data_IF_088983460919
#
_entry.id   IF_088983460919
#
_cell.length_a   1.000
_cell.length_b   1.000
_cell.length_c   1.000
_cell.angle_alpha   90.00
_cell.angle_beta   90.00
_cell.angle_gamma   90.00
#
_symmetry.space_group_name_H-M   'P 1'
#
loop_
_entity.id
_entity.type
_entity.pdbx_description
1 polymer ?
#
# COMPACT_ATOMS: atom_id res chain seq x y z
N UNK A 1 -1.69 -22.33 7.54
CA UNK A 1 -0.76 -21.12 6.78
C UNK A 1 -0.36 -20.13 7.58
N UNK A 2 -0.99 -19.62 9.02
CA UNK A 2 -0.86 -18.89 9.83
C UNK A 2 0.72 -19.06 10.00
N UNK A 3 1.03 -20.40 9.98
CA UNK A 3 2.90 -20.81 10.83
C UNK A 3 3.45 -20.13 9.92
N UNK A 4 3.32 -20.50 8.76
CA UNK A 4 3.99 -19.99 7.50
C UNK A 4 4.20 -18.26 7.36
N UNK A 5 3.08 -17.66 7.43
CA UNK A 5 2.88 -16.50 7.39
C UNK A 5 3.69 -15.81 8.58
N UNK A 6 3.16 -16.60 9.55
CA UNK A 6 3.87 -15.72 11.25
C UNK A 6 5.71 -16.01 11.24
N UNK A 7 5.85 -16.46 10.78
CA UNK A 7 7.54 -16.49 10.30
C UNK A 7 7.78 -15.52 9.50
N UNK A 8 6.81 -14.97 8.27
CA UNK A 8 7.14 -14.27 7.30
C UNK A 8 7.06 -12.08 8.42
N UNK A 9 6.11 -12.46 9.03
CA UNK A 9 5.51 -11.31 9.87
C UNK A 9 6.53 -11.12 10.25
N UNK A 10 6.91 -12.16 11.78
CA UNK A 10 7.64 -11.92 12.62
C UNK A 10 9.51 -11.24 12.10
N UNK A 11 9.93 -11.82 10.70
CA UNK A 11 11.02 -10.92 10.08
C UNK A 11 10.71 -10.14 9.99
N UNK A 12 9.84 -9.34 9.40
CA UNK A 12 9.71 -7.91 8.69
C UNK A 12 9.52 -7.02 10.16
N UNK A 13 8.60 -7.76 11.30
CA UNK A 13 8.58 -6.74 12.21
C UNK A 13 10.06 -6.35 13.03
N UNK A 14 11.03 -7.86 13.49
CA UNK A 14 12.19 -7.47 13.55
C UNK A 14 13.11 -6.32 12.69
N UNK A 15 13.05 -6.37 11.26
CA UNK A 15 13.75 -5.78 10.13
C UNK A 15 13.32 -4.70 10.73
N UNK A 16 11.59 -4.49 10.86
CA UNK A 16 11.49 -2.82 11.51
C UNK A 16 11.95 -2.64 12.27
N UNK A 17 11.81 -2.88 13.23
CA UNK A 17 12.50 -2.66 14.84
C UNK A 17 13.87 -2.40 14.10
N UNK A 18 14.85 -3.26 13.89
CA UNK A 18 16.06 -3.00 13.49
C UNK A 18 16.35 -1.48 12.99
N UNK A 19 15.25 -1.11 11.66
CA UNK A 19 15.56 -0.51 11.28
C UNK A 19 15.37 1.02 11.93
N UNK A 20 13.83 1.32 12.93
CA UNK A 20 13.84 1.74 13.53
C UNK A 20 14.85 2.07 14.72
N UNK A 21 15.53 1.36 15.41
CA UNK A 21 16.39 1.00 16.18
C UNK A 21 17.97 1.91 15.42
N UNK A 22 17.87 1.49 14.17
CA UNK A 22 19.08 2.10 13.30
C UNK A 22 18.71 3.96 13.19
N UNK A 23 17.58 4.07 12.65
CA UNK A 23 17.32 5.26 12.78
C UNK A 23 17.85 6.04 14.35
N UNK A 24 16.96 5.61 15.27
CA UNK A 24 17.20 6.36 16.64
C UNK A 24 18.65 6.17 17.05
N UNK A 25 19.40 5.50 16.58
CA UNK A 25 21.16 6.16 16.72
C UNK A 25 21.10 6.96 16.14
N UNK A 26 21.14 6.72 14.63
CA UNK A 26 21.24 8.07 13.64
C UNK A 26 20.94 9.40 14.19
N UNK A 27 19.61 9.45 14.64
CA UNK A 27 19.21 10.62 15.35
C UNK A 27 20.02 11.49 16.59
N UNK A 28 20.64 10.92 17.24
CA UNK A 28 20.70 10.76 18.47
C UNK A 28 19.82 10.20 19.71
N UNK A 29 20.08 9.18 20.56
CA UNK A 29 18.79 8.51 21.28
C UNK A 29 18.11 9.55 21.78
N UNK A 30 19.06 10.33 22.99
CA UNK A 30 18.15 11.15 23.75
C UNK A 30 17.44 12.53 23.00
N UNK A 31 18.15 12.94 21.92
CA UNK A 31 17.39 14.43 21.03
C UNK A 31 16.06 13.71 20.40
N UNK A 32 16.26 12.41 19.93
CA UNK A 32 14.93 11.58 20.03
C UNK A 32 13.84 11.91 20.68
N UNK A 33 13.86 10.88 22.07
CA UNK A 33 13.56 10.67 22.78
C UNK A 33 12.96 12.23 23.79
N UNK A 34 13.42 13.56 23.29
CA UNK A 34 13.23 14.63 23.45
C UNK A 34 12.24 15.14 23.00
N UNK A 35 12.17 15.01 20.99
CA UNK A 35 11.67 15.29 20.14
C UNK A 35 9.99 14.29 20.42
N UNK A 36 9.99 13.12 20.88
CA UNK A 36 8.84 12.45 21.06
C UNK A 36 8.20 13.16 22.41
N UNK A 37 8.96 13.94 23.58
CA UNK A 37 8.01 14.69 24.55
C UNK A 37 7.41 16.11 24.14
N UNK A 38 8.25 16.32 23.13
CA UNK A 38 7.52 17.65 22.32
C UNK A 38 6.58 17.36 21.64
N UNK A 39 6.14 16.28 20.99
CA UNK A 39 4.82 15.61 20.21
C UNK A 39 4.01 15.97 20.74
N UNK A 40 2.78 16.54 20.51
CA UNK A 40 1.55 16.52 20.93
C UNK A 40 0.58 14.96 20.83
N UNK A 41 0.65 14.13 21.51
CA UNK A 41 0.15 13.27 21.67
C UNK A 41 -1.77 13.11 21.48
N UNK A 42 -2.41 14.46 21.43
CA UNK A 42 -3.65 14.63 21.39
C UNK A 42 -3.53 14.41 20.21
N UNK A 43 -2.93 14.71 18.84
CA UNK A 43 -3.10 14.57 17.53
C UNK A 43 -2.88 13.30 16.87
N UNK A 44 -2.33 12.10 17.98
CA UNK A 44 -2.31 10.73 17.15
C UNK A 44 -3.37 10.28 17.10
N UNK A 45 -4.82 10.15 17.85
CA UNK A 45 -6.00 9.45 17.79
C UNK A 45 -6.53 10.16 16.40
N UNK A 46 -6.17 11.51 16.16
CA UNK A 46 -6.94 11.99 14.70
C UNK A 46 -5.72 11.33 13.45
N UNK A 47 -4.43 11.13 13.80
CA UNK A 47 -3.94 10.56 12.55
C UNK A 47 -4.25 9.23 12.27
N UNK A 48 -4.56 8.82 13.55
CA UNK A 48 -4.85 6.96 13.32
C UNK A 48 -6.29 7.28 12.88
N UNK A 49 -7.49 8.11 13.17
CA UNK A 49 -8.51 8.27 12.11
C UNK A 49 -8.46 8.24 10.47
N UNK A 50 -7.13 9.28 10.28
CA UNK A 50 -7.37 9.91 9.08
C UNK A 50 -6.95 8.64 8.12
N UNK A 51 -5.52 7.61 9.01
CA UNK A 51 -5.46 5.92 8.39
C UNK A 51 -6.42 5.65 8.35
N UNK A 52 -7.28 5.18 9.16
CA UNK A 52 -8.33 4.47 8.84
C UNK A 52 -9.48 4.68 7.98
N UNK A 53 -9.57 5.95 7.56
CA UNK A 53 -10.46 7.22 6.56
C UNK A 53 -9.97 6.22 5.16
N UNK A 54 -8.46 6.25 5.23
CA UNK A 54 -7.66 5.36 4.00
C UNK A 54 -8.10 4.21 3.61
N UNK A 55 -8.30 3.05 4.49
CA UNK A 55 -9.21 1.82 4.56
C UNK A 55 -10.37 1.67 4.44
N UNK A 56 -10.95 2.78 4.57
CA UNK A 56 -12.77 2.85 4.53
C UNK A 56 -12.38 2.93 2.97
N UNK A 57 -12.05 4.24 2.34
CA UNK A 57 -12.06 4.55 0.67
C UNK A 57 -10.89 3.30 -0.08
N UNK A 58 -10.11 2.80 0.25
CA UNK A 58 -9.10 1.68 -0.10
C UNK A 58 -10.59 0.52 -0.68
N UNK A 59 -11.25 0.29 0.86
CA UNK A 59 -12.28 -0.94 0.76
C UNK A 59 -13.18 -0.54 -0.25
N UNK A 60 -13.88 0.81 -0.68
CA UNK A 60 -14.40 1.06 -1.25
C UNK A 60 -14.62 1.03 -2.58
N UNK A 61 -13.13 1.13 -2.94
CA UNK A 61 -12.27 0.59 -4.30
C UNK A 61 -12.08 -1.01 -4.09
N UNK A 62 -11.83 -1.72 -3.64
CA UNK A 62 -12.08 -2.70 -3.17
C UNK A 62 -13.96 -3.47 -4.13
N UNK A 63 -14.95 -3.26 -3.07
CA UNK A 63 -15.74 -3.52 -3.59
C UNK A 63 -16.33 -3.21 -4.31
N UNK A 64 -16.14 -1.97 -5.19
CA UNK A 64 -16.29 -1.64 -6.29
C UNK A 64 -15.43 -2.40 -8.04
N UNK A 65 -14.65 -2.89 -7.49
CA UNK A 65 -13.89 -3.81 -8.24
C UNK A 65 -14.36 -4.98 -7.99
N UNK A 66 -14.96 -5.66 -7.31
CA UNK A 66 -15.86 -6.52 -7.13
C UNK A 66 -17.16 -7.06 -7.43
N UNK A 67 -17.24 -6.07 -7.37
CA UNK A 67 -19.11 -5.77 -8.11
C UNK A 67 -18.72 -5.67 -9.54
N UNK A 68 -17.68 -5.39 -10.31
CA UNK A 68 -17.50 -5.15 -12.02
C UNK A 68 -16.88 -6.46 -12.47
N UNK A 69 -16.81 -7.71 -11.41
CA UNK A 69 -16.43 -8.93 -11.49
C UNK A 69 -17.59 -9.99 -11.52
N UNK A 70 -18.15 -9.44 -11.23
CA UNK A 70 -19.44 -10.54 -10.59
C UNK A 70 -19.22 -11.15 -9.19
N UNK A 71 -18.36 -10.61 -8.73
CA UNK A 71 -18.14 -11.94 -7.20
C UNK A 71 -19.24 -11.57 -6.16
N UNK A 72 -19.82 -12.51 -5.76
CA UNK A 72 -20.79 -12.13 -4.65
C UNK A 72 -20.58 -12.39 -3.39
N UNK A 73 -20.36 -11.29 -2.61
CA UNK A 73 -20.09 -11.79 -1.04
C UNK A 73 -21.12 -10.39 -0.03
N UNK A 74 -21.12 -10.98 1.02
CA UNK A 74 -22.03 -9.79 2.09
C UNK A 74 -20.88 -9.29 2.50
N UNK A 75 -21.39 -7.66 2.61
CA UNK A 75 -20.56 -6.66 2.46
C UNK A 75 -19.51 -6.83 3.59
N UNK A 76 -19.92 -7.46 4.37
CA UNK A 76 -19.26 -7.57 6.37
C UNK A 76 -18.54 -8.98 6.03
N UNK A 77 -18.55 -9.50 5.22
CA UNK A 77 -17.16 -10.76 5.19
C UNK A 77 -16.05 -10.17 4.21
N UNK A 78 -16.76 -9.65 3.26
CA UNK A 78 -15.74 -8.47 2.73
C UNK A 78 -15.19 -7.73 2.98
N UNK A 79 -15.50 -7.20 4.09
CA UNK A 79 -14.77 -5.70 4.65
C UNK A 79 -13.93 -6.68 5.61
N UNK A 80 -13.71 -7.78 6.11
CA UNK A 80 -13.16 -8.76 6.75
C UNK A 80 -11.79 -9.80 6.15
N UNK A 81 -12.43 -9.59 4.98
CA UNK A 81 -11.32 -10.28 3.85
C UNK A 81 -10.26 -9.13 3.08
N UNK A 82 -10.98 -8.17 3.16
CA UNK A 82 -9.63 -7.10 2.71
C UNK A 82 -8.79 -6.13 3.92
N UNK A 83 -9.90 -6.11 4.82
CA UNK A 83 -8.97 -6.02 6.30
C UNK A 83 -8.14 -7.41 6.86
N UNK A 84 -8.29 -8.36 6.68
CA UNK A 84 -7.54 -9.29 7.05
C UNK A 84 -5.64 -9.68 6.24
N UNK A 85 -6.29 -8.91 5.01
CA UNK A 85 -5.15 -8.75 4.26
C UNK A 85 -3.94 -7.99 4.50
N UNK A 86 -4.07 -7.17 5.61
CA UNK A 86 -3.50 -6.01 6.06
C UNK A 86 -2.42 -6.25 6.61
N UNK A 87 -2.35 -7.63 7.21
CA UNK A 87 -1.66 -8.13 7.76
C UNK A 87 -0.49 -8.65 7.39
N UNK A 88 -0.06 -8.65 5.39
CA UNK A 88 0.29 -8.87 4.54
C UNK A 88 1.14 -7.81 3.89
N UNK A 89 0.54 -6.19 4.46
CA UNK A 89 1.59 -4.83 4.28
C UNK A 89 2.92 -4.83 3.89
N UNK A 90 3.43 -5.67 5.39
CA UNK A 90 4.69 -5.63 5.26
C UNK A 90 6.21 -6.97 4.32
N UNK A 91 5.14 -7.71 3.47
CA UNK A 91 5.88 -9.00 2.46
C UNK A 91 6.13 -7.67 1.49
N UNK A 92 7.04 -8.49 0.48
CA UNK A 92 7.87 -7.65 -0.69
C UNK A 92 6.72 -7.16 -1.56
N UNK A 93 7.04 -6.18 -2.57
CA UNK A 93 5.63 -5.88 -3.32
C UNK A 93 4.62 -5.57 -2.83
N UNK A 94 3.97 -5.93 -1.59
CA UNK A 94 2.94 -5.78 -1.05
C UNK A 94 2.34 -7.17 -1.16
N UNK A 95 2.91 -8.04 -2.64
CA UNK A 95 2.64 -9.65 -2.96
C UNK A 95 1.57 -10.13 -2.29
N UNK A 96 1.58 -9.92 -0.76
CA UNK A 96 0.67 -10.65 0.51
C UNK A 96 -0.67 -10.64 -0.26
N UNK A 97 -0.93 -9.45 -0.39
CA UNK A 97 -2.58 -8.83 -0.79
C UNK A 97 -3.23 -9.47 -1.20
N UNK A 98 -2.61 -10.73 -2.02
CA UNK A 98 -3.37 -11.76 -3.09
C UNK A 98 -3.86 -12.55 -1.72
N UNK A 99 -3.67 -13.09 -0.47
CA UNK A 99 -4.46 -13.34 0.47
C UNK A 99 -5.93 -12.83 0.21
N UNK A 100 -6.33 -12.04 0.02
CA UNK A 100 -7.84 -11.79 -0.56
C UNK A 100 -8.21 -12.48 -1.41
N UNK A 101 -7.80 -12.89 -2.24
CA UNK A 101 -8.38 -14.04 -3.13
C UNK A 101 -8.23 -15.20 -3.00
N UNK A 102 -7.39 -15.61 -1.82
CA UNK A 102 -7.23 -16.92 -1.47
C UNK A 102 -8.41 -17.25 -0.66
N UNK A 103 -8.69 -16.13 0.29
CA UNK A 103 -9.88 -16.13 0.98
C UNK A 103 -11.03 -16.01 0.54
N UNK A 104 -11.19 -15.23 -0.74
CA UNK A 104 -12.40 -15.27 -1.65
C UNK A 104 -12.81 -16.79 -2.33
N UNK A 105 -11.62 -17.30 -2.53
CA UNK A 105 -11.53 -19.26 -2.84
C UNK A 105 -12.43 -19.54 -2.07
N UNK A 106 -11.83 -19.61 -0.51
CA UNK A 106 -12.49 -20.76 0.75
C UNK A 106 -13.93 -20.14 0.95
N UNK A 107 -14.15 -18.57 0.90
CA UNK A 107 -15.65 -18.14 1.35
C UNK A 107 -16.39 -18.36 0.44
N UNK A 108 -16.55 -18.84 -1.01
CA UNK A 108 -17.49 -18.46 -2.25
C UNK A 108 -17.25 -19.49 -3.38
N UNK A 109 -15.92 -20.08 -3.28
CA UNK A 109 -15.63 -20.93 -4.76
C UNK A 109 -14.79 -19.62 -5.97
N UNK A 110 -14.79 -18.20 -5.44
CA UNK A 110 -14.14 -17.46 -6.44
C UNK A 110 -12.30 -18.15 -6.83
N UNK A 111 -12.60 -18.48 -8.21
CA UNK A 111 -11.01 -18.42 -8.57
C UNK A 111 -9.95 -17.42 -8.40
N UNK A 112 -8.96 -17.84 -7.76
CA UNK A 112 -7.77 -16.79 -7.70
C UNK A 112 -7.30 -15.95 -8.82
N UNK A 113 -7.34 -16.62 -9.88
CA UNK A 113 -7.44 -15.97 -11.45
C UNK A 113 -8.66 -15.37 -12.04
N UNK A 114 -9.39 -15.69 -11.20
CA UNK A 114 -10.08 -14.12 -11.30
C UNK A 114 -10.20 -13.17 -10.08
N UNK A 115 -10.20 -12.93 -9.11
CA UNK A 115 -10.11 -12.13 -8.29
C UNK A 115 -8.63 -11.19 -8.14
N UNK A 116 -7.49 -12.18 -8.14
CA UNK A 116 -6.13 -11.75 -7.83
C UNK A 116 -5.50 -10.14 -9.09
N UNK A 117 -6.44 -10.49 -10.32
CA UNK A 117 -6.11 -9.41 -10.80
C UNK A 117 -6.88 -7.77 -10.36
N UNK A 118 -7.96 -7.90 -8.96
CA UNK A 118 -7.95 -6.58 -8.42
C UNK A 118 -6.89 -5.92 -8.03
N UNK A 119 -5.75 -6.85 -7.27
CA UNK A 119 -4.63 -6.49 -6.75
C UNK A 119 -3.87 -6.00 -7.63
N UNK A 120 -3.87 -6.05 -8.27
CA UNK A 120 -3.00 -5.75 -10.03
C UNK A 120 -3.58 -3.99 -9.90
N UNK A 121 -5.13 -4.26 -10.37
CA UNK A 121 -5.42 -2.99 -10.66
C UNK A 121 -5.77 -2.26 -9.43
N UNK A 122 -6.16 -2.73 -8.21
CA UNK A 122 -5.58 -1.57 -6.98
C UNK A 122 -3.92 -0.86 -7.20
N UNK A 123 -2.90 -1.62 -7.49
CA UNK A 123 -1.92 -1.26 -7.37
C UNK A 123 -1.28 -0.02 -8.24
N UNK A 124 -1.94 -0.94 -9.46
CA UNK A 124 -1.67 0.51 -10.86
C UNK A 124 -2.39 1.82 -10.19
N UNK A 125 -3.87 1.79 -10.04
CA UNK A 125 -4.43 3.06 -9.61
C UNK A 125 -3.59 3.89 -8.39
N UNK A 126 -3.65 2.92 -7.11
CA UNK A 126 -2.60 3.43 -6.37
C UNK A 126 -1.15 4.44 -6.72
N UNK A 127 -0.47 3.84 -8.04
CA UNK A 127 0.44 4.61 -8.16
C UNK A 127 0.07 5.37 -9.09
N UNK A 128 -0.87 5.54 -9.86
CA UNK A 128 -1.29 6.80 -10.96
C UNK A 128 -1.70 8.07 -9.82
N UNK A 129 -2.30 7.71 -8.45
CA UNK A 129 -2.88 8.48 -8.17
C UNK A 129 -1.95 9.53 -6.42
N UNK A 130 -0.67 8.26 -6.76
CA UNK A 130 0.42 9.20 -5.73
C UNK A 130 1.16 9.92 -6.53
N UNK A 131 1.61 9.31 -7.69
CA UNK A 131 2.02 10.42 -9.37
C UNK A 131 1.40 11.50 -9.12
N UNK A 132 0.05 11.25 -9.41
CA UNK A 132 -0.82 12.87 -9.21
C UNK A 132 -0.72 13.63 -8.14
N UNK A 133 -0.99 13.06 -6.92
CA UNK A 133 -0.31 13.55 -5.73
C UNK A 133 0.90 14.59 -5.84
N UNK A 134 1.73 14.13 -6.10
CA UNK A 134 3.02 13.89 -6.19
C UNK A 134 3.38 15.37 -7.34
N UNK A 135 3.10 15.36 -8.19
CA UNK A 135 2.97 16.62 -9.39
C UNK A 135 1.97 17.66 -8.96
N UNK A 136 1.35 17.38 -7.85
CA UNK A 136 0.81 18.65 -7.75
C UNK A 136 1.11 19.47 -6.44
N UNK A 137 2.35 18.45 -5.43
CA UNK A 137 3.21 18.85 -4.51
C UNK A 137 4.62 19.31 -5.16
N UNK A 138 5.00 18.98 -6.00
CA UNK A 138 6.26 19.62 -7.02
C UNK A 138 6.14 20.70 -7.61
N UNK A 139 5.20 21.25 -7.79
CA UNK A 139 4.47 22.94 -8.39
C UNK A 139 5.39 23.88 -7.12
N UNK A 140 6.19 23.56 -5.95
CA UNK A 140 6.65 23.91 -4.48
C UNK A 140 7.50 23.07 -4.29
N UNK A 141 8.14 22.27 -4.17
CA UNK A 141 9.37 21.46 -4.16
C UNK A 141 10.21 20.98 -5.29
N UNK A 142 11.32 22.04 -5.64
CA UNK A 142 12.07 21.90 -6.78
C UNK A 142 12.77 20.77 -6.66
N UNK A 143 12.39 19.52 -6.50
CA UNK A 143 13.12 18.10 -6.51
C UNK A 143 12.24 17.28 -6.67
N UNK A 144 13.29 16.12 -7.88
CA UNK A 144 12.21 14.55 -7.63
C UNK A 144 11.91 14.17 -9.01
N UNK A 145 10.66 15.52 -10.05
CA UNK A 145 10.23 16.05 -10.66
C UNK A 145 10.66 15.21 -11.86
N UNK A 146 12.07 15.14 -12.51
CA UNK A 146 12.40 13.62 -12.91
C UNK A 146 12.00 12.75 -12.82
N UNK A 147 12.50 12.20 -11.64
CA UNK A 147 11.35 10.77 -11.00
C UNK A 147 10.13 10.10 -11.32
N UNK A 148 9.48 11.51 -10.83
CA UNK A 148 8.12 11.45 -10.74
C UNK A 148 7.46 11.26 -12.10
N UNK A 149 7.99 11.85 -13.48
CA UNK A 149 7.71 11.88 -14.83
C UNK A 149 8.15 10.70 -15.08
N UNK A 150 9.28 9.92 -15.03
CA UNK A 150 9.49 8.50 -15.51
C UNK A 150 8.86 7.60 -14.85
N UNK A 151 8.43 7.66 -13.53
CA UNK A 151 7.28 6.25 -13.16
C UNK A 151 6.23 6.84 -13.90
N UNK A 152 5.47 8.27 -13.75
CA UNK A 152 4.21 8.37 -14.44
C UNK A 152 3.99 8.10 -15.76
N UNK A 153 5.36 8.09 -16.84
CA UNK A 153 5.15 7.66 -17.97
C UNK A 153 5.13 5.93 -17.92
N UNK A 154 5.96 5.28 -17.25
CA UNK A 154 5.75 3.90 -16.62
C UNK A 154 4.39 3.02 -16.48
N UNK A 155 3.62 3.97 -15.89
CA UNK A 155 2.37 3.12 -15.41
C UNK A 155 1.42 4.07 -15.96
N UNK A 156 1.53 5.01 -17.16
CA UNK A 156 0.41 5.10 -18.26
C UNK A 156 0.80 3.97 -18.98
N UNK A 157 1.90 4.06 -19.52
CA UNK A 157 2.63 2.89 -20.83
C UNK A 157 1.83 1.15 -20.52
N UNK A 158 2.18 1.15 -19.76
CA UNK A 158 1.35 -0.37 -18.52
C UNK A 158 0.37 -0.08 -18.71
N UNK A 159 -0.69 1.07 -18.39
CA UNK A 159 -1.83 1.09 -18.37
C UNK A 159 -2.36 0.78 -20.06
N UNK A 160 -2.00 1.78 -20.97
CA UNK A 160 -1.77 1.27 -22.02
C UNK A 160 -2.26 -0.17 -22.95
N UNK A 161 -1.00 -0.41 -22.30
CA UNK A 161 -0.79 -1.59 -22.91
C UNK A 161 -1.44 -2.93 -22.35
N UNK A 162 -1.89 -3.01 -21.44
CA UNK A 162 -2.67 -4.00 -20.59
C UNK A 162 -4.13 -3.80 -21.34
N UNK A 163 -4.35 -2.01 -21.65
CA UNK A 163 -5.93 -1.98 -22.52
C UNK A 163 -5.97 -2.48 -23.89
N UNK A 164 -4.33 -2.48 -24.38
CA UNK A 164 -4.67 -3.18 -26.03
C UNK A 164 -4.58 -4.36 -25.99
N UNK A 165 -6.06 -4.85 -26.04
CA UNK A 165 -6.36 -6.29 -25.70
C UNK A 165 -6.14 -7.30 -27.12
N UNK A 166 -5.46 -6.69 -28.30
CA UNK A 166 -5.05 -7.31 -29.19
C UNK A 166 -3.69 -7.88 -28.70
N UNK A 167 -2.97 -7.03 -28.22
CA UNK A 167 -1.29 -7.41 -28.15
C UNK A 167 -1.56 -8.14 -26.59
N UNK A 168 -2.19 -7.98 -25.92
CA UNK A 168 -2.10 -8.77 -24.74
C UNK A 168 -2.47 -10.48 -25.25
N UNK A 169 -3.94 -10.55 -25.84
CA UNK A 169 -4.42 -11.56 -26.74
C UNK A 169 -2.96 -12.60 -27.42
N UNK A 170 -2.11 -11.50 -27.96
CA UNK A 170 -1.31 -12.37 -28.91
C UNK A 170 -0.06 -12.71 -27.75
N UNK A 171 0.32 -11.64 -26.76
CA UNK A 171 1.09 -12.79 -26.13
C UNK A 171 0.93 -13.68 -25.12
N UNK A 172 -0.63 -13.70 -24.48
CA UNK A 172 -0.70 -14.76 -23.76
C UNK A 172 -0.69 -16.49 -25.10
N UNK A 173 -1.40 -15.98 -26.33
CA UNK A 173 -1.02 -17.05 -27.30
C UNK A 173 0.38 -17.52 -27.11
N UNK A 174 1.43 -16.65 -27.22
CA UNK A 174 2.91 -17.26 -27.17
C UNK A 174 2.80 -18.23 -25.91
N UNK A 175 2.20 -17.52 -25.05
CA UNK A 175 2.69 -18.62 -23.54
C UNK A 175 1.90 -20.08 -24.14
N UNK A 176 0.76 -19.74 -24.84
CA UNK A 176 0.61 -21.65 -25.45
C UNK A 176 1.57 -22.29 -26.22
N UNK A 177 2.70 -21.50 -26.39
CA UNK A 177 3.76 -22.81 -27.31
C UNK A 177 4.71 -23.06 -25.92
N UNK A 178 4.75 -22.53 -24.76
CA UNK A 178 5.49 -23.40 -23.85
C UNK A 178 4.53 -24.56 -22.89
N UNK A 179 4.97 -25.41 -23.26
CA UNK A 179 4.38 -26.68 -23.08
C UNK A 179 4.89 -26.69 -20.99
N UNK A 180 5.36 -26.41 -20.43
CA UNK A 180 4.95 -25.36 -18.88
C UNK A 180 3.94 -25.15 -19.07
N UNK A 181 3.61 -24.06 -19.45
CA UNK A 181 2.55 -22.46 -19.36
C UNK A 181 1.33 -23.21 -19.85
N UNK A 182 1.80 -24.27 -21.16
CA UNK A 182 -0.21 -24.45 -21.53
C UNK A 182 -0.82 -25.02 -20.73
N UNK A 183 -0.68 -25.86 -19.23
CA UNK A 183 -1.68 -26.15 -18.83
C UNK A 183 -2.38 -25.19 -18.14
N UNK A 184 -1.91 -24.12 -18.27
CA UNK A 184 -2.43 -22.78 -17.71
C UNK A 184 -3.27 -21.61 -18.04
N UNK A 185 -3.08 -22.18 -19.31
CA UNK A 185 -3.41 -20.77 -20.13
C UNK A 185 -4.98 -20.45 -19.66
N UNK A 186 -5.92 -21.30 -19.62
CA UNK A 186 -7.26 -20.88 -19.16
C UNK A 186 -7.26 -19.92 -18.06
N UNK A 187 -6.42 -19.81 -16.92
CA UNK A 187 -6.48 -19.19 -15.77
C UNK A 187 -5.48 -17.74 -16.31
N UNK A 188 -5.02 -17.68 -17.43
CA UNK A 188 -4.37 -16.64 -18.03
C UNK A 188 -5.39 -16.03 -18.83
N UNK A 189 -5.75 -16.14 -19.79
CA UNK A 189 -6.99 -15.50 -20.06
C UNK A 189 -8.33 -14.96 -18.97
N UNK A 190 -8.76 -15.92 -18.10
CA UNK A 190 -9.52 -15.32 -17.00
C UNK A 190 -8.97 -13.93 -16.24
N UNK A 191 -7.48 -14.07 -15.96
CA UNK A 191 -7.33 -13.23 -15.18
C UNK A 191 -6.84 -11.88 -15.93
N UNK A 192 -6.49 -12.03 -17.65
CA UNK A 192 -6.79 -10.98 -18.35
C UNK A 192 -8.02 -10.59 -18.95
N UNK A 193 -8.87 -11.38 -18.70
CA UNK A 193 -10.19 -11.00 -18.92
C UNK A 193 -10.81 -9.92 -17.87
N UNK A 194 -10.06 -10.58 -16.48
CA UNK A 194 -10.88 -9.58 -15.36
C UNK A 194 -10.08 -8.28 -15.07
N UNK A 195 -8.56 -8.22 -15.35
CA UNK A 195 -7.81 -7.13 -15.56
C UNK A 195 -8.16 -5.89 -16.54
N UNK A 196 -8.98 -6.41 -18.03
CA UNK A 196 -9.08 -5.72 -18.84
C UNK A 196 -10.41 -5.33 -18.38
N UNK A 197 -11.18 -5.76 -17.88
CA UNK A 197 -12.54 -5.10 -17.10
C UNK A 197 -12.41 -4.21 -16.43
N UNK A 198 -11.27 -4.32 -15.64
CA UNK A 198 -10.70 -3.21 -13.94
C UNK A 198 -10.37 -2.36 -14.84
N UNK A 199 -9.09 -2.56 -15.95
CA UNK A 199 -8.43 -0.96 -16.40
C UNK A 199 -9.84 -0.15 -17.96
N UNK A 200 -10.83 -0.80 -18.28
CA UNK A 200 -11.31 -0.23 -18.68
C UNK A 200 -11.80 1.75 -18.40
N UNK A 201 -11.61 2.60 -19.34
CA UNK A 201 -11.58 4.13 -18.83
C UNK A 201 -12.58 4.28 -17.58
N UNK A 202 -13.86 4.13 -17.92
CA UNK A 202 -14.97 4.10 -16.29
C UNK A 202 -14.24 3.38 -14.94
N UNK A 203 -13.93 2.51 -14.87
CA UNK A 203 -13.45 2.26 -14.05
C UNK A 203 -11.98 2.67 -12.94
N UNK A 204 -11.45 2.37 -14.39
CA UNK A 204 -10.29 3.10 -13.88
C UNK A 204 -10.20 4.80 -13.39
N UNK A 205 -11.28 5.78 -13.85
CA UNK A 205 -11.05 7.23 -13.75
C UNK A 205 -11.47 6.75 -12.59
N UNK A 206 -12.76 6.27 -11.60
CA UNK A 206 -13.46 6.18 -10.50
C UNK A 206 -12.33 5.45 -9.60
N UNK A 207 -11.75 4.51 -9.99
CA UNK A 207 -10.72 3.91 -9.06
C UNK A 207 -9.44 4.83 -8.40
N UNK A 208 -9.18 5.80 -9.66
CA UNK A 208 -8.13 6.63 -9.27
C UNK A 208 -8.68 7.86 -8.57
N UNK A 209 -9.65 8.66 -8.75
CA UNK A 209 -10.46 9.17 -8.10
C UNK A 209 -10.41 8.63 -6.33
N UNK A 210 -11.08 7.48 -6.06
CA UNK A 210 -10.81 7.08 -5.11
C UNK A 210 -9.61 6.71 -4.23
N UNK A 211 -8.54 6.52 -5.06
CA UNK A 211 -7.40 6.53 -4.63
C UNK A 211 -6.75 7.73 -4.33
N UNK A 212 -6.82 8.62 -4.88
CA UNK A 212 -6.52 9.80 -4.51
C UNK A 212 -7.20 10.51 -3.48
N UNK A 213 -8.26 10.30 -2.87
CA UNK A 213 -8.89 10.59 -1.66
C UNK A 213 -8.03 9.56 -0.72
N UNK A 214 -8.38 8.29 -1.02
CA UNK A 214 -7.61 7.65 0.01
C UNK A 214 -5.86 8.12 0.48
N UNK A 215 -5.09 7.97 -0.35
CA UNK A 215 -3.96 8.68 -0.67
C UNK A 215 -3.34 10.13 0.31
N UNK A 216 -4.44 10.91 -0.24
CA UNK A 216 -4.28 11.93 0.45
C UNK A 216 -4.84 12.22 1.97
N UNK A 217 -5.26 11.48 2.78
CA UNK A 217 -5.63 11.43 3.95
C UNK A 217 -4.40 11.14 4.64
N UNK A 218 -3.66 9.82 4.14
CA UNK A 218 -2.41 9.44 4.57
C UNK A 218 -1.26 10.83 4.56
N UNK A 219 -1.49 11.69 3.27
CA UNK A 219 -1.01 12.81 3.73
C UNK A 219 -1.20 14.15 4.41
N UNK A 220 -2.09 14.29 4.94
CA UNK A 220 -3.35 14.69 5.89
C UNK A 220 -2.77 14.55 6.96
N UNK A 221 -2.23 13.04 7.38
CA UNK A 221 -1.50 12.53 8.75
C UNK A 221 -0.32 12.88 9.08
N UNK A 222 0.40 13.14 7.72
CA UNK A 222 1.61 13.32 8.18
C UNK A 222 1.73 15.01 7.92
N UNK A 223 1.38 15.80 7.16
CA UNK A 223 0.91 17.12 7.49
C UNK A 223 0.45 17.78 8.86
N UNK A 224 -0.55 17.03 9.45
CA UNK A 224 -0.29 17.03 10.88
C UNK A 224 0.82 16.91 11.94
N UNK A 225 1.34 15.44 11.53
CA UNK A 225 2.70 15.40 12.25
C UNK A 225 3.65 16.55 12.48
N UNK A 226 3.98 17.04 11.39
CA UNK A 226 4.71 18.47 10.95
C UNK A 226 4.68 18.92 11.56
N UNK A 227 3.02 19.72 11.29
CA UNK A 227 2.52 21.07 12.11
C UNK A 227 2.61 21.14 13.28
N UNK A 228 2.44 19.87 13.98
CA UNK A 228 2.57 19.61 15.99
C UNK A 228 4.38 19.64 15.97
N UNK A 229 4.82 19.65 14.92
CA UNK A 229 6.36 20.13 15.36
C UNK A 229 6.95 21.19 15.03
N UNK A 230 5.83 22.30 14.58
CA UNK A 230 6.55 23.78 13.75
C UNK A 230 6.91 24.70 14.73
N UNK A 231 6.31 24.47 16.15
CA UNK A 231 6.26 25.79 17.27
C UNK A 231 7.69 25.19 17.95
N UNK A 232 8.70 24.16 17.55
CA UNK A 232 10.07 23.28 17.79
C UNK A 232 10.80 23.53 17.08
N UNK A 233 10.60 23.59 15.72
CA UNK A 233 10.82 23.85 14.54
C UNK A 233 11.28 25.46 14.13
N UNK A 234 10.20 26.12 14.32
CA UNK A 234 9.75 27.46 13.80
C UNK A 234 9.69 27.56 12.28
N UNK A 235 9.50 26.25 11.38
CA UNK A 235 9.68 25.84 10.29
C UNK A 235 8.18 25.24 9.89
N UNK A 236 7.28 25.94 8.91
CA UNK A 236 5.91 25.50 8.56
C UNK A 236 5.64 24.91 7.33
N UNK A 237 5.40 23.52 7.24
CA UNK A 237 5.58 22.83 6.31
C UNK A 237 4.01 23.18 5.40
N UNK A 238 3.99 23.83 4.18
CA UNK A 238 2.84 23.74 3.61
C UNK A 238 2.01 22.18 3.31
N UNK A 239 0.84 22.12 3.33
CA UNK A 239 0.05 20.90 3.20
C UNK A 239 0.43 20.39 1.53
N UNK A 240 1.02 20.84 0.49
CA UNK A 240 1.67 20.64 -0.44
C UNK A 240 2.75 19.75 -0.78
N UNK A 241 3.55 20.85 0.36
CA UNK A 241 4.83 20.57 0.79
C UNK A 241 5.07 18.68 1.44
N UNK A 242 3.97 18.60 2.59
CA UNK A 242 3.87 17.31 2.97
C UNK A 242 3.46 16.19 2.18
N UNK A 243 2.42 16.74 1.37
CA UNK A 243 1.62 15.67 0.37
C UNK A 243 2.83 15.17 -0.34
N UNK A 244 3.62 15.82 -1.12
CA UNK A 244 5.19 15.77 -2.31
C UNK A 244 5.87 15.22 -1.52
N UNK A 245 6.64 15.28 -0.12
CA UNK A 245 7.66 14.81 0.67
C UNK A 245 6.74 13.03 0.83
N UNK A 246 5.48 13.12 1.77
CA UNK A 246 5.25 12.02 1.42
C UNK A 246 4.78 10.63 0.26
N UNK A 247 4.45 11.14 -0.69
CA UNK A 247 4.21 10.85 -1.60
C UNK A 247 5.09 10.25 -2.12
N UNK A 248 6.18 11.00 -2.50
CA UNK A 248 7.13 10.64 -3.29
C UNK A 248 7.91 9.51 -2.33
N UNK A 249 7.97 9.65 -0.87
CA UNK A 249 9.12 8.74 0.10
C UNK A 249 8.11 7.45 -0.28
N UNK A 250 7.03 7.43 -0.35
CA UNK A 250 6.12 6.13 -0.67
C UNK A 250 6.48 4.96 -1.67
N UNK A 251 6.11 6.13 -3.32
CA UNK A 251 6.64 5.67 -4.07
C UNK A 251 7.94 5.35 -4.23
N UNK A 252 9.39 5.66 -3.97
CA UNK A 252 10.31 5.03 -4.06
C UNK A 252 10.40 3.63 -2.96
N UNK A 253 9.48 3.81 -2.30
CA UNK A 253 9.53 2.56 -1.04
C UNK A 253 9.27 1.00 -1.69
N UNK A 254 7.91 2.06 -2.46
CA UNK A 254 7.25 1.13 -3.68
C UNK A 254 8.31 0.15 -4.56
N UNK A 255 9.03 1.11 -5.17
CA UNK A 255 9.92 0.63 -6.40
C UNK A 255 10.61 0.03 -6.05
N UNK A 256 11.66 -0.11 -4.66
CA UNK A 256 12.31 -0.58 -4.03
C UNK A 256 12.30 -2.16 -3.60
N UNK A 257 10.69 -2.59 -3.97
CA UNK A 257 9.79 -3.62 -3.55
C UNK A 257 10.24 -4.52 -2.22
N UNK A 258 10.91 -3.66 -1.66
CA UNK A 258 11.34 -3.91 -0.18
C UNK A 258 9.81 -4.06 0.68
N UNK A 259 10.23 -5.23 1.72
CA UNK A 259 8.73 -4.98 2.72
C UNK A 259 8.47 -4.05 3.35
N UNK A 260 7.21 -3.90 3.00
CA UNK A 260 6.59 -2.73 3.46
C UNK A 260 6.91 -1.27 3.43
N UNK A 261 8.36 -1.68 2.24
CA UNK A 261 9.17 -0.10 1.72
C UNK A 261 9.87 0.51 3.17
N UNK A 262 10.25 -0.71 4.30
CA UNK A 262 10.86 -0.43 5.47
C UNK A 262 12.35 -0.06 4.90
N UNK A 263 12.98 0.88 5.64
CA UNK A 263 14.18 1.59 5.27
C UNK A 263 14.44 2.44 4.36
N UNK A 264 13.95 2.36 3.03
CA UNK A 264 13.83 3.06 1.77
C UNK A 264 13.12 4.58 2.36
N UNK A 265 11.67 3.93 2.35
CA UNK A 265 10.80 5.29 2.53
C UNK A 265 11.26 5.84 3.89
N UNK A 266 11.50 5.00 4.79
CA UNK A 266 11.65 6.18 6.38
C UNK A 266 12.71 6.62 5.69
N UNK A 267 14.05 5.98 4.67
CA UNK A 267 15.15 7.04 4.49
C UNK A 267 14.58 8.58 3.06
N UNK A 268 14.01 8.34 2.46
CA UNK A 268 13.50 9.29 1.82
C UNK A 268 12.79 10.28 2.70
N UNK A 269 11.75 9.68 3.15
CA UNK A 269 10.92 10.89 4.52
C UNK A 269 11.58 11.99 5.12
N UNK A 270 12.78 10.87 6.17
CA UNK A 270 13.78 11.76 7.01
C UNK A 270 14.66 12.74 5.95
N UNK A 271 15.44 12.02 4.55
CA UNK A 271 15.97 12.88 4.35
C UNK A 271 15.32 14.16 3.44
N UNK A 272 14.47 14.18 2.79
CA UNK A 272 13.46 14.98 2.55
C UNK A 272 13.35 16.46 3.58
N UNK A 273 13.37 15.80 4.37
CA UNK A 273 12.50 16.87 5.78
C UNK A 273 14.17 17.74 6.15
N UNK A 274 14.88 16.88 6.03
CA UNK A 274 16.32 17.63 6.27
C UNK A 274 16.61 18.32 5.28
N UNK A 275 16.31 18.22 4.15
CA UNK A 275 16.60 19.41 2.73
C UNK A 275 15.57 20.27 3.26
N UNK A 276 14.93 19.98 4.16
CA UNK A 276 13.66 22.04 4.57
C UNK A 276 14.91 22.35 5.87
N UNK A 277 16.03 21.53 5.97
CA UNK A 277 16.49 21.73 7.24
C UNK A 277 15.89 22.16 8.46
N UNK A 278 14.95 21.28 8.51
CA UNK A 278 14.32 20.11 9.85
C UNK A 278 15.06 19.19 10.68
N UNK A 279 15.45 19.60 11.80
CA UNK A 279 16.51 19.37 12.58
C UNK A 279 16.32 17.56 12.15
N UNK A 280 17.26 17.12 12.77
CA UNK A 280 17.95 15.28 12.44
C UNK A 280 16.69 14.98 13.34
N UNK A 281 16.65 14.75 14.93
CA UNK A 281 15.57 14.33 15.22
C UNK A 281 14.25 14.10 15.42
N UNK A 282 13.64 15.84 14.88
CA UNK A 282 12.69 15.91 14.50
C UNK A 282 12.04 15.38 13.17
N UNK A 283 13.16 15.14 11.86
CA UNK A 283 13.17 14.62 10.98
C UNK A 283 12.40 12.94 11.21
N UNK A 284 13.52 12.27 12.06
CA UNK A 284 13.26 11.14 12.68
C UNK A 284 11.72 10.34 13.49
N UNK A 285 11.62 11.54 14.36
CA UNK A 285 10.40 10.96 15.11
C UNK A 285 9.55 11.54 14.29
N UNK A 286 9.26 12.04 13.30
CA UNK A 286 8.16 12.43 12.05
C UNK A 286 7.75 11.35 11.04
N UNK A 287 9.02 10.53 10.87
CA UNK A 287 9.08 9.78 10.01
C UNK A 287 8.40 8.46 10.93
N UNK A 288 9.01 7.95 12.20
CA UNK A 288 8.40 6.85 13.24
C UNK A 288 6.99 7.40 13.21
N UNK A 289 6.51 8.44 13.99
CA UNK A 289 5.23 8.44 13.87
C UNK A 289 3.95 8.05 12.92
N UNK A 290 4.91 8.69 11.56
CA UNK A 290 3.69 8.27 10.60
C UNK A 290 3.74 6.92 10.09
N UNK A 291 4.86 6.47 10.44
CA UNK A 291 4.89 5.14 10.03
C UNK A 291 3.90 3.96 11.01
N UNK A 292 4.14 4.36 12.06
CA UNK A 292 3.29 3.67 13.02
C UNK A 292 1.94 3.69 12.48
N UNK A 293 1.58 5.03 12.53
CA UNK A 293 0.30 5.64 12.26
C UNK A 293 -0.63 4.82 11.25
N UNK A 294 0.55 4.28 10.14
CA UNK A 294 -0.16 4.00 8.58
C UNK A 294 0.47 2.58 8.75
N UNK A 295 1.74 2.22 8.32
CA UNK A 295 2.11 1.08 8.22
C UNK A 295 1.83 0.24 9.30
N UNK A 296 2.21 -0.01 10.48
CA UNK A 296 2.25 -0.73 11.27
C UNK A 296 0.74 -0.80 12.25
N UNK A 297 -0.11 0.22 11.65
CA UNK A 297 -1.56 0.65 12.47
C UNK A 297 -2.29 -0.78 11.29
N UNK A 298 -1.90 -1.02 10.16
CA UNK A 298 -2.75 -1.24 9.36
C UNK A 298 -2.36 -2.95 9.33
N UNK A 299 -1.13 -3.26 10.43
CA UNK A 299 -0.94 -4.73 10.34
C UNK A 299 -1.27 -5.10 11.64
N UNK A 300 -1.84 -4.16 12.57
CA UNK A 300 -2.71 -4.65 13.54
C UNK A 300 -4.07 -4.68 13.64
N UNK A 301 -4.60 -3.75 12.70
CA UNK A 301 -5.91 -4.07 12.47
C UNK A 301 -5.73 -5.38 11.47
N UNK A 302 -5.16 -5.71 10.17
CA UNK A 302 -5.26 -6.71 9.96
C UNK A 302 -5.12 -7.97 10.55
N UNK A 303 -4.10 -7.64 11.68
CA UNK A 303 -4.37 -9.29 12.54
C UNK A 303 -5.30 -8.87 13.58
N UNK A 304 -6.21 -7.99 14.03
CA UNK A 304 -7.75 -8.15 14.55
C UNK A 304 -8.93 -8.37 13.69
N UNK A 305 -8.99 -8.43 12.43
CA UNK A 305 -9.60 -8.68 11.11
C UNK A 305 -9.16 -10.10 11.19
N UNK A 306 -8.32 -10.72 10.69
CA UNK A 306 -7.65 -12.41 10.60
C UNK A 306 -8.65 -12.83 11.76
N UNK A 307 -8.11 -12.60 12.79
CA UNK A 307 -8.56 -13.49 14.48
C UNK A 307 -10.52 -13.27 14.41
N UNK A 308 -10.83 -12.28 13.68
CA UNK A 308 -12.70 -12.14 13.63
C UNK A 308 -12.94 -13.23 12.74
N UNK A 309 -12.16 -13.02 11.54
CA UNK A 309 -12.60 -13.65 10.57
C UNK A 309 -12.39 -15.46 10.97
N UNK A 310 -11.30 -15.51 11.55
CA UNK A 310 -11.61 -16.98 11.74
C UNK A 310 -12.59 -17.18 12.69
N UNK A 311 -13.10 -16.76 13.88
CA UNK A 311 -13.82 -16.91 14.64
C UNK A 311 -15.14 -17.20 14.61
N UNK A 312 -15.45 -16.27 13.50
CA UNK A 312 -16.88 -15.98 12.67
C UNK A 312 -16.68 -17.33 11.71
N UNK A 313 -16.02 -17.71 10.90
CA UNK A 313 -15.68 -18.93 9.81
C UNK A 313 -15.55 -20.09 10.65
N UNK A 314 -15.21 -20.28 11.83
CA UNK A 314 -14.78 -21.79 12.19
C UNK A 314 -13.91 -22.32 11.83
N UNK A 315 -13.01 -22.06 10.88
CA UNK A 315 -12.21 -22.39 9.96
C UNK A 315 -10.92 -21.87 10.09
N UNK A 316 -9.62 -23.22 10.64
CA UNK A 316 -8.35 -21.95 10.79
C UNK A 316 -7.77 -22.27 9.31
N UNK A 317 -7.17 -20.62 9.46
CA UNK A 317 -5.89 -20.35 8.16
C UNK A 317 -4.84 -21.30 8.05
N UNK A 318 -4.84 -22.25 8.48
CA UNK A 318 -3.84 -23.42 8.46
C UNK A 318 -4.13 -24.31 7.65
N UNK A 319 -5.39 -24.38 7.34
CA UNK A 319 -6.04 -25.36 6.00
C UNK A 319 -6.13 -24.80 4.60
N UNK A 320 -6.04 -23.29 4.82
CA UNK A 320 -5.72 -22.71 3.35
C UNK A 320 -4.44 -22.79 2.49
N UNK A 321 -4.65 -24.14 2.13
CA UNK A 321 -3.78 -24.19 0.88
C UNK A 321 -3.24 -24.03 -0.31
N UNK A 322 -2.32 -22.91 0.26
CA UNK A 322 -1.46 -21.71 -0.81
C UNK A 322 -0.47 -22.98 -1.59
N UNK A 323 -0.63 -23.50 -3.07
CA UNK A 323 -0.09 -24.22 -3.95
C UNK A 323 1.41 -23.61 -3.49
N UNK A 324 2.15 -24.39 -2.99
CA UNK A 324 3.93 -24.48 -3.01
C UNK A 324 4.09 -23.66 -4.59
N UNK A 325 5.11 -22.25 -4.16
CA UNK A 325 5.93 -21.91 -5.13
C UNK A 325 7.08 -22.95 -4.78
N UNK A 326 6.69 -23.92 -6.18
CA UNK A 326 8.23 -24.68 -6.71
C UNK A 326 8.76 -23.29 -7.92
#
# INVERSE_FOLDING_TARGET
MFSKYKKKILFSAVAGALIFLAFSVYADFDKLLDAFKEFNWLFFPLILVLSFLNYIFRFSKWEYYRRILDIKLTTGKSFLIFLSAFVMSVTPGKMGEVLKSYLLKEENGTPVSKSAPIVVAERLTDFISIVFLCIVGAFVFDYGQTIIMIVGVVFISLTLLISWKKACLYFISLLEKIKFLSKHVEKFHTAYDSIYRLVRIKPLLIATVISVVSWFFECLGFYIVLNVFSSATNIEVSLLTATFIYGFSTLIGAIAMLPGGLGVTEASLTGLLQILKIPKNISVASTIIIRVATLWFAVVVGIFAVIIYQRLTHRDLEEIQVPNQA
#
